data_IF_764792102539
#
_entry.id   IF_764792102539
#
_cell.length_a   1.000
_cell.length_b   1.000
_cell.length_c   1.000
_cell.angle_alpha   90.00
_cell.angle_beta   90.00
_cell.angle_gamma   90.00
#
_symmetry.space_group_name_H-M   'P 1'
#
loop_
_entity.id
_entity.type
_entity.pdbx_description
1 polymer ?
#
# COMPACT_ATOMS: atom_id res chain seq x y z
N UNK A 1 -6.78 -15.95 1.52
CA UNK A 1 -5.32 -16.20 2.30
C UNK A 1 -5.29 -14.92 3.13
N UNK A 2 -5.29 -14.92 4.30
CA UNK A 2 -4.87 -13.75 5.59
C UNK A 2 -3.80 -13.18 5.74
N UNK A 3 -2.42 -13.46 5.42
CA UNK A 3 -1.00 -12.91 5.31
C UNK A 3 -0.53 -12.67 4.18
N UNK A 4 -0.65 -11.74 3.62
CA UNK A 4 0.34 -10.82 2.36
C UNK A 4 1.12 -10.92 2.70
N UNK A 5 2.51 -12.37 2.87
CA UNK A 5 3.52 -11.89 3.19
C UNK A 5 4.98 -10.62 2.74
N UNK A 6 4.41 -10.15 1.38
CA UNK A 6 5.21 -9.02 0.85
C UNK A 6 4.45 -8.10 1.60
N UNK A 7 3.22 -7.94 2.08
CA UNK A 7 2.71 -6.95 2.74
C UNK A 7 3.48 -6.79 4.16
N UNK A 8 3.65 -7.51 4.58
CA UNK A 8 4.78 -7.48 5.88
C UNK A 8 6.04 -7.26 5.50
N UNK A 9 6.60 -7.64 4.64
CA UNK A 9 7.92 -7.16 4.61
C UNK A 9 7.66 -5.65 4.35
N UNK A 10 7.02 -5.38 3.60
CA UNK A 10 6.85 -3.63 3.20
C UNK A 10 6.61 -2.66 4.04
N UNK A 11 5.93 -3.43 5.45
CA UNK A 11 5.79 -2.64 6.81
C UNK A 11 7.03 -2.48 7.28
N UNK A 12 7.60 -3.49 7.55
CA UNK A 12 8.57 -4.08 8.01
C UNK A 12 9.90 -2.83 7.33
N UNK A 13 9.43 -2.75 6.05
CA UNK A 13 11.00 -2.16 5.22
C UNK A 13 10.53 -0.13 5.75
N UNK A 14 9.29 -0.17 6.03
CA UNK A 14 8.68 1.32 6.24
C UNK A 14 8.93 1.58 7.92
N UNK A 15 9.59 0.34 8.52
CA UNK A 15 8.79 0.42 10.10
C UNK A 15 9.76 1.47 10.57
N UNK A 16 9.62 2.58 11.38
CA UNK A 16 10.51 3.86 11.91
C UNK A 16 10.10 5.25 11.34
N UNK A 17 9.47 5.03 9.69
CA UNK A 17 9.39 6.08 9.43
C UNK A 17 7.85 6.97 9.83
N UNK A 18 8.25 8.31 10.00
CA UNK A 18 7.00 9.27 10.17
C UNK A 18 6.61 10.09 9.34
N UNK A 19 7.22 9.94 8.05
CA UNK A 19 6.67 10.52 6.87
C UNK A 19 5.50 9.53 6.33
N UNK A 20 5.42 8.26 6.55
CA UNK A 20 4.58 7.27 5.49
C UNK A 20 3.61 6.63 6.60
N UNK A 21 2.41 6.84 6.31
CA UNK A 21 1.09 6.23 6.64
C UNK A 21 0.86 4.96 6.65
N UNK A 22 0.84 3.92 7.22
CA UNK A 22 0.27 2.61 6.71
C UNK A 22 -1.06 2.30 7.21
N UNK A 23 -1.54 2.27 5.81
CA UNK A 23 -3.64 1.54 6.09
C UNK A 23 -3.00 0.13 5.74
N UNK A 24 -4.34 -0.31 6.05
CA UNK A 24 -4.69 -2.02 5.86
C UNK A 24 -6.19 -1.79 5.98
N UNK A 25 -6.26 -2.53 4.38
CA UNK A 25 -7.73 -2.98 4.56
C UNK A 25 -8.02 -4.19 4.06
N UNK A 26 -9.28 -4.52 4.28
CA UNK A 26 -9.88 -5.65 4.44
C UNK A 26 -9.20 -6.74 3.24
N UNK A 27 -9.28 -7.48 3.44
CA UNK A 27 -9.35 -8.68 2.28
C UNK A 27 -10.35 -8.53 1.11
N UNK A 28 -11.06 -8.86 2.18
CA UNK A 28 -12.89 -9.20 1.12
C UNK A 28 -13.72 -7.49 1.14
N UNK A 29 -13.81 -7.13 0.22
CA UNK A 29 -14.32 -5.84 -0.65
C UNK A 29 -15.62 -5.63 0.39
N UNK A 30 -16.32 -6.67 0.74
CA UNK A 30 -18.02 -6.44 1.00
C UNK A 30 -17.55 -6.30 2.60
N UNK A 31 -16.13 -6.36 3.25
CA UNK A 31 -16.09 -5.43 4.62
C UNK A 31 -15.38 -4.34 3.98
N UNK A 32 -15.30 -3.67 3.46
CA UNK A 32 -14.89 -2.42 2.91
C UNK A 32 -16.12 -1.51 3.39
N UNK A 33 -15.36 -0.34 4.67
CA UNK A 33 -16.71 0.48 4.82
C UNK A 33 -16.19 2.02 4.12
N UNK A 34 -17.16 2.80 3.85
CA UNK A 34 -17.25 3.92 3.16
C UNK A 34 -16.27 4.72 3.17
N UNK A 35 -15.52 5.09 4.16
CA UNK A 35 -14.32 5.52 4.65
C UNK A 35 -13.06 4.54 4.20
N UNK A 36 -13.21 3.45 3.45
CA UNK A 36 -12.06 2.72 2.49
C UNK A 36 -12.32 3.08 1.57
N UNK A 37 -13.43 3.11 1.02
CA UNK A 37 -13.94 2.91 -0.52
C UNK A 37 -13.30 4.56 -1.62
N UNK A 38 -13.87 5.47 -0.42
CA UNK A 38 -13.36 6.84 -0.51
C UNK A 38 -11.83 7.60 -0.37
N UNK A 39 -11.40 6.71 0.74
CA UNK A 39 -9.82 6.90 0.71
C UNK A 39 -9.06 6.16 -0.46
N UNK A 40 -9.76 4.89 -0.97
CA UNK A 40 -8.81 3.99 -1.90
C UNK A 40 -8.95 4.91 -3.07
N UNK A 41 -10.08 5.50 -3.60
CA UNK A 41 -10.32 6.23 -5.09
C UNK A 41 -9.38 8.05 -4.89
N UNK A 42 -9.81 8.23 -3.58
CA UNK A 42 -9.05 9.73 -3.62
C UNK A 42 -7.74 9.35 -4.08
N UNK A 43 -6.81 8.59 -3.76
CA UNK A 43 -5.15 8.16 -4.19
C UNK A 43 -5.28 7.53 -5.39
N UNK A 44 -6.42 7.10 -6.12
CA UNK A 44 -6.37 6.41 -7.51
C UNK A 44 -5.50 4.51 -7.36
N UNK A 45 -6.22 4.34 -6.06
CA UNK A 45 -5.57 3.24 -6.18
C UNK A 45 -6.68 2.14 -5.68
N UNK A 46 -7.70 2.66 -5.92
CA UNK A 46 -9.01 1.29 -5.74
C UNK A 46 -9.06 0.02 -6.54
N UNK A 47 -8.69 0.39 -7.96
CA UNK A 47 -8.93 -0.93 -8.69
C UNK A 47 -7.14 -1.35 -8.72
N UNK A 48 -6.42 -0.85 -8.34
CA UNK A 48 -4.80 -1.66 -8.20
C UNK A 48 -5.08 -2.49 -7.02
N UNK A 49 -5.45 -1.97 -5.86
CA UNK A 49 -6.01 -3.12 -4.43
C UNK A 49 -6.31 -4.17 -4.68
N UNK A 50 -7.79 -4.50 -6.05
CA UNK A 50 -8.55 -5.64 -6.10
C UNK A 50 -7.55 -6.42 -6.71
N UNK A 51 -6.53 -6.26 -7.29
CA UNK A 51 -5.00 -6.88 -8.43
C UNK A 51 -4.25 -7.25 -7.79
N UNK A 52 -3.80 -6.71 -6.74
CA UNK A 52 -2.85 -6.42 -6.17
C UNK A 52 -2.22 -5.84 -4.93
N UNK A 53 -1.39 -6.42 -4.01
CA UNK A 53 -0.61 -5.81 -3.02
C UNK A 53 0.33 -5.82 -2.91
N UNK A 54 1.26 -4.92 -1.53
CA UNK A 54 1.27 -3.90 -1.03
C UNK A 54 1.58 -2.78 -2.22
N UNK A 55 0.49 -2.06 -2.42
CA UNK A 55 0.65 -0.15 -2.95
C UNK A 55 1.15 0.91 -2.17
N UNK A 56 2.19 1.91 -2.52
CA UNK A 56 2.67 2.93 -1.96
C UNK A 56 2.21 3.76 -2.54
N UNK A 57 1.73 5.34 -2.49
CA UNK A 57 1.07 5.93 -2.71
C UNK A 57 1.99 7.25 -2.49
N UNK A 58 2.71 7.89 -3.04
CA UNK A 58 3.34 9.18 -2.49
C UNK A 58 3.30 10.59 -3.91
N UNK A 59 2.82 11.72 -3.16
CA UNK A 59 2.27 13.05 -4.03
C UNK A 59 1.45 12.63 -5.11
N UNK A 60 0.77 11.75 -5.66
CA UNK A 60 0.12 11.16 -6.73
C UNK A 60 0.88 10.32 -7.81
N UNK A 61 1.92 9.81 -7.31
CA UNK A 61 2.82 8.67 -8.14
C UNK A 61 1.97 7.28 -7.54
N UNK A 62 2.07 6.29 -8.23
CA UNK A 62 1.90 4.83 -7.68
C UNK A 62 3.11 4.26 -7.50
N UNK A 63 3.52 3.64 -6.42
CA UNK A 63 4.42 2.32 -6.50
C UNK A 63 3.74 0.98 -6.45
N UNK A 64 3.14 0.65 -7.65
CA UNK A 64 2.30 -0.97 -7.56
C UNK A 64 3.49 -2.34 -6.81
N UNK A 65 2.95 -2.98 -6.06
CA UNK A 65 3.60 -4.35 -5.90
C UNK A 65 5.54 -4.36 -4.92
N UNK A 66 5.75 -5.52 -4.16
CA UNK A 66 6.77 -4.79 -3.23
C UNK A 66 7.78 -4.71 -3.81
N UNK A 67 8.13 -5.74 -5.28
CA UNK A 67 9.28 -5.39 -5.86
C UNK A 67 9.87 -3.63 -6.62
N UNK A 68 7.82 -2.98 -6.63
CA UNK A 68 8.83 -1.45 -7.25
C UNK A 68 9.04 -0.62 -6.42
N UNK A 69 8.23 -1.30 -5.19
CA UNK A 69 8.52 -0.17 -3.37
C UNK A 69 9.58 -0.21 -2.56
N UNK A 70 10.24 -1.57 -2.97
CA UNK A 70 11.48 -2.19 -2.44
C UNK A 70 12.64 -1.34 -3.56
N UNK A 71 12.54 -1.01 -4.70
CA UNK A 71 13.59 -0.63 -5.44
C UNK A 71 13.45 1.02 -5.13
N UNK A 72 12.40 1.50 -5.11
CA UNK A 72 12.13 3.06 -4.77
C UNK A 72 12.94 3.37 -3.74
N UNK A 73 12.39 2.66 -2.69
CA UNK A 73 12.87 2.66 -1.18
C UNK A 73 14.68 2.75 -1.33
N UNK A 74 15.29 2.09 -2.00
CA UNK A 74 17.12 2.29 -2.13
C UNK A 74 16.95 2.95 -3.43
N UNK A 75 16.48 3.54 -4.11
CA UNK A 75 17.02 4.51 -4.79
C UNK A 75 16.87 6.29 -3.87
N UNK A 76 16.02 6.19 -3.51
CA UNK A 76 15.34 7.44 -3.17
C UNK A 76 16.59 7.72 -1.32
N UNK A 77 16.71 6.29 -0.24
CA UNK A 77 17.43 6.77 0.61
C UNK A 77 18.47 5.80 0.79
N UNK A 78 19.42 6.20 -0.09
CA UNK A 78 21.05 5.62 -0.18
C UNK A 78 22.04 6.89 0.18
#
# INVERSE_FOLDING_TARGET
>A
MEQCIKCQETKELLAGREDVDIVTFPHDLNQWREEDFNLAKSHDVFEDLQRTAPILWLDGEKKIGYLRIRKWLQDTFK
#
